data_IF_458427770036
#
_entry.id   IF_458427770036
#
_cell.length_a   1.000
_cell.length_b   1.000
_cell.length_c   1.000
_cell.angle_alpha   90.00
_cell.angle_beta   90.00
_cell.angle_gamma   90.00
#
_symmetry.space_group_name_H-M   'P 1'
#
loop_
_entity.id
_entity.type
_entity.pdbx_description
1 polymer ?
#
# COMPACT_ATOMS: atom_id res chain seq x y z
N UNK A 1 21.95 -8.33 -1.47
CA UNK A 1 20.95 -7.76 -1.19
C UNK A 1 20.17 -9.35 -1.98
N UNK A 2 19.14 -10.20 -1.77
CA UNK A 2 18.01 -10.84 -2.16
C UNK A 2 17.65 -10.33 -3.12
N UNK A 3 17.69 -10.52 -4.14
CA UNK A 3 16.88 -10.28 -5.85
C UNK A 3 15.67 -10.88 -5.84
N UNK A 4 14.80 -10.48 -6.12
CA UNK A 4 13.59 -10.89 -6.46
C UNK A 4 13.61 -11.53 -7.88
N UNK A 5 14.77 -12.15 -8.02
CA UNK A 5 14.71 -12.74 -9.52
C UNK A 5 13.94 -13.77 -9.92
N UNK A 6 12.80 -13.69 -10.84
CA UNK A 6 11.94 -14.69 -11.25
C UNK A 6 11.00 -14.98 -10.29
N UNK A 7 10.43 -13.66 -9.09
CA UNK A 7 9.34 -13.78 -8.62
C UNK A 7 8.42 -12.88 -9.30
N UNK A 8 7.27 -12.88 -9.08
CA UNK A 8 5.80 -12.48 -9.93
C UNK A 8 5.38 -11.45 -8.37
N UNK A 9 5.27 -10.36 -8.71
CA UNK A 9 4.81 -9.50 -7.82
C UNK A 9 3.69 -8.48 -8.61
N UNK A 10 2.59 -8.38 -8.02
CA UNK A 10 1.39 -7.36 -8.19
C UNK A 10 1.28 -6.00 -7.04
N UNK A 11 1.48 -5.10 -7.89
CA UNK A 11 1.01 -4.14 -6.92
C UNK A 11 -0.50 -3.46 -7.50
N UNK A 12 -0.89 -3.50 -6.58
CA UNK A 12 -2.41 -2.56 -6.88
C UNK A 12 -1.89 -1.25 -6.60
N UNK A 13 -2.05 -0.21 -7.45
CA UNK A 13 -1.81 1.33 -7.65
C UNK A 13 -0.48 1.39 -7.59
N UNK A 14 0.18 1.24 -8.70
CA UNK A 14 1.68 1.47 -8.73
C UNK A 14 1.70 2.37 -9.81
N UNK A 15 1.15 3.68 -10.02
CA UNK A 15 1.72 4.74 -11.08
C UNK A 15 2.06 6.19 -10.84
N UNK A 16 2.06 6.07 -9.08
CA UNK A 16 3.00 7.03 -8.85
C UNK A 16 2.89 6.93 -7.49
N UNK A 17 4.15 7.71 -6.91
CA UNK A 17 4.17 8.15 -5.70
C UNK A 17 4.89 6.80 -4.67
N UNK A 18 4.56 6.70 -3.52
CA UNK A 18 5.10 5.07 -2.95
C UNK A 18 4.75 3.85 -4.13
N UNK A 19 3.68 3.62 -4.75
CA UNK A 19 3.67 2.63 -5.42
C UNK A 19 4.64 2.64 -6.63
N UNK A 20 4.57 3.86 -6.73
CA UNK A 20 5.47 4.09 -8.44
C UNK A 20 6.67 3.59 -8.28
N UNK A 21 7.65 3.83 -6.79
CA UNK A 21 8.41 3.66 -6.40
C UNK A 21 8.72 2.24 -5.66
N UNK A 22 7.70 1.63 -5.19
CA UNK A 22 8.01 -0.04 -4.95
C UNK A 22 7.71 -0.78 -6.54
N UNK A 23 7.22 -0.47 -7.24
CA UNK A 23 7.08 -0.97 -9.06
C UNK A 23 8.59 -0.56 -9.09
N UNK A 24 9.23 0.53 -9.81
CA UNK A 24 10.76 0.61 -9.67
C UNK A 24 11.90 -0.51 -8.61
N UNK A 25 10.97 -0.71 -7.39
CA UNK A 25 12.19 -1.28 -6.54
C UNK A 25 12.02 -2.83 -7.03
N UNK A 26 11.42 -2.94 -6.61
CA UNK A 26 10.92 -4.26 -7.68
C UNK A 26 11.74 -5.23 -8.56
N UNK A 27 11.30 -4.44 -9.72
CA UNK A 27 11.56 -4.76 -11.20
C UNK A 27 13.38 -4.38 -10.99
N UNK A 28 14.08 -3.50 -10.09
CA UNK A 28 15.13 -3.06 -10.25
C UNK A 28 16.35 -4.71 -9.97
N UNK A 29 15.29 -5.07 -9.12
CA UNK A 29 15.67 -6.23 -8.04
C UNK A 29 15.44 -7.48 -9.11
N UNK A 30 14.63 -7.98 -10.09
CA UNK A 30 14.89 -8.75 -11.33
C UNK A 30 13.31 -9.53 -10.94
N UNK A 31 12.42 -8.92 -10.26
CA UNK A 31 10.81 -9.36 -10.00
C UNK A 31 10.18 -9.14 -11.55
N UNK A 32 9.20 -9.99 -12.26
CA UNK A 32 8.02 -9.64 -12.94
C UNK A 32 7.01 -9.31 -12.33
N UNK A 33 6.60 -7.81 -12.89
CA UNK A 33 5.81 -6.55 -11.89
C UNK A 33 5.15 -6.76 -12.52
N UNK A 34 3.74 -7.21 -12.42
CA UNK A 34 2.26 -6.18 -12.83
C UNK A 34 1.87 -5.16 -11.66
N UNK A 35 1.48 -4.12 -12.43
CA UNK A 35 0.81 -2.99 -11.43
C UNK A 35 -0.17 -2.26 -12.05
N UNK A 36 -1.19 -2.07 -11.42
CA UNK A 36 -2.56 -1.35 -11.85
C UNK A 36 -2.68 0.24 -11.17
N UNK A 37 -3.57 0.41 -12.16
CA UNK A 37 -4.08 2.19 -12.06
C UNK A 37 -5.30 2.42 -12.47
N UNK A 38 -6.15 3.18 -12.14
CA UNK A 38 -7.44 3.64 -12.78
C UNK A 38 -7.19 4.71 -13.52
N UNK A 39 -7.26 6.25 -12.67
CA UNK A 39 -6.88 7.23 -13.72
C UNK A 39 -5.71 7.91 -14.15
N UNK A 40 -4.81 7.73 -13.85
CA UNK A 40 -3.12 7.84 -14.49
C UNK A 40 -2.75 7.00 -15.61
N UNK A 41 -3.35 7.42 -16.63
CA UNK A 41 -2.75 6.41 -18.14
C UNK A 41 -1.07 7.08 -18.16
N UNK A 42 -0.95 7.78 -18.48
CA UNK A 42 0.17 8.93 -18.55
C UNK A 42 1.24 8.30 -17.31
N UNK A 43 0.95 8.43 -16.13
CA UNK A 43 1.77 8.22 -15.61
C UNK A 43 2.43 6.85 -15.36
N UNK A 44 1.16 5.82 -15.70
CA UNK A 44 1.55 4.70 -15.78
C UNK A 44 2.27 3.86 -16.50
N UNK A 45 2.35 4.44 -18.04
CA UNK A 45 2.83 4.22 -19.41
C UNK A 45 4.18 4.69 -19.17
N UNK A 46 4.95 5.85 -18.46
CA UNK A 46 5.70 6.43 -17.88
C UNK A 46 6.95 5.55 -17.13
N UNK A 47 5.79 4.80 -15.74
CA UNK A 47 6.67 3.73 -15.04
C UNK A 47 6.76 2.26 -15.70
N UNK A 48 5.77 1.86 -16.81
CA UNK A 48 5.82 0.74 -17.58
C UNK A 48 6.96 1.13 -18.29
N UNK A 49 7.36 2.11 -19.36
CA UNK A 49 8.77 2.12 -19.56
C UNK A 49 9.80 1.82 -19.15
N UNK A 50 9.59 2.62 -18.10
CA UNK A 50 11.11 2.73 -17.21
C UNK A 50 11.38 1.56 -16.32
N UNK A 51 10.61 0.62 -16.20
CA UNK A 51 10.73 -0.50 -15.81
C UNK A 51 10.77 -1.96 -16.42
N UNK A 52 9.91 -2.19 -17.69
CA UNK A 52 9.45 -3.29 -18.19
C UNK A 52 8.48 -3.51 -17.52
N UNK A 53 7.85 -3.11 -16.39
CA UNK A 53 6.44 -3.45 -16.01
C UNK A 53 5.55 -3.52 -16.82
N UNK A 54 4.16 -4.51 -16.40
CA UNK A 54 3.22 -4.12 -17.02
C UNK A 54 1.97 -3.29 -16.65
N UNK A 55 1.48 -2.39 -16.74
CA UNK A 55 0.47 -1.38 -16.54
C UNK A 55 -0.45 -1.68 -16.63
N UNK A 56 -1.66 -2.25 -15.89
CA UNK A 56 -3.08 -2.21 -16.39
C UNK A 56 -3.88 -1.78 -15.54
N UNK A 57 -5.42 -1.25 -15.92
CA UNK A 57 -6.22 -0.52 -16.24
C UNK A 57 -6.70 -1.52 -14.52
N UNK A 58 -7.05 -0.68 -13.70
CA UNK A 58 -8.37 -1.34 -12.75
C UNK A 58 -8.62 -0.23 -11.97
N UNK A 59 -10.04 0.14 -11.01
CA UNK A 59 -10.39 0.59 -10.30
C UNK A 59 -10.52 -0.17 -9.21
N UNK A 60 -9.72 0.14 -8.36
CA UNK A 60 -9.77 -0.62 -6.43
C UNK A 60 -11.04 -0.21 -5.85
N UNK A 61 -11.97 0.15 -6.19
CA UNK A 61 -13.47 0.78 -5.87
C UNK A 61 -14.47 -0.22 -6.29
N UNK A 62 -14.17 -1.04 -7.40
CA UNK A 62 -14.82 -2.19 -8.11
C UNK A 62 -14.55 -3.68 -7.78
N UNK A 63 -14.88 -3.62 -6.81
CA UNK A 63 -14.04 -5.33 -5.83
C UNK A 63 -14.03 -6.50 -6.67
N UNK A 64 -15.12 -6.72 -7.91
CA UNK A 64 -14.76 -7.71 -8.90
C UNK A 64 -13.76 -7.82 -10.07
N UNK A 65 -13.75 -6.30 -10.36
CA UNK A 65 -12.63 -5.81 -11.07
C UNK A 65 -10.77 -5.96 -10.04
N UNK A 66 -11.03 -5.94 -9.24
CA UNK A 66 -9.79 -6.56 -8.48
C UNK A 66 -9.70 -7.76 -7.92
N UNK A 67 -10.51 -8.47 -7.93
CA UNK A 67 -10.89 -10.07 -7.65
C UNK A 67 -10.59 -10.78 -8.86
N UNK A 68 -11.13 -10.40 -10.13
CA UNK A 68 -10.58 -10.10 -11.36
C UNK A 68 -9.00 -10.29 -11.61
N UNK A 69 -8.54 -8.77 -11.45
CA UNK A 69 -7.27 -8.83 -11.66
C UNK A 69 -6.12 -9.67 -10.66
N UNK A 70 -6.69 -10.10 -9.63
CA UNK A 70 -5.57 -10.94 -8.75
C UNK A 70 -5.61 -11.92 -9.45
N UNK A 71 -6.98 -12.42 -9.72
CA UNK A 71 -6.77 -13.91 -10.57
C UNK A 71 -6.10 -14.05 -12.50
N UNK A 72 -6.26 -13.10 -12.58
CA UNK A 72 -5.62 -12.88 -13.82
C UNK A 72 -4.18 -12.93 -13.78
N UNK A 73 -3.51 -12.16 -12.98
CA UNK A 73 -2.22 -12.17 -12.49
C UNK A 73 -1.17 -13.56 -12.24
N UNK A 74 -2.22 -14.43 -12.19
CA UNK A 74 -1.60 -16.00 -11.45
C UNK A 74 -1.24 -16.28 -10.53
N UNK A 75 -0.64 -16.91 -10.21
CA UNK A 75 0.18 -17.33 -8.76
C UNK A 75 1.23 -15.97 -9.30
N UNK A 76 1.26 -15.32 -7.04
CA UNK A 76 1.65 -14.25 -6.52
C UNK A 76 2.94 -14.42 -5.96
N UNK A 77 4.38 -14.33 -5.95
CA UNK A 77 5.24 -14.38 -4.78
C UNK A 77 5.11 -13.42 -3.50
N UNK A 78 4.47 -12.20 -4.11
CA UNK A 78 4.24 -10.79 -3.26
C UNK A 78 3.43 -10.00 -4.30
N UNK A 79 1.78 -10.09 -3.14
CA UNK A 79 0.93 -9.20 -3.65
C UNK A 79 1.45 -7.37 -2.61
N UNK A 80 1.42 -6.43 -3.29
CA UNK A 80 1.44 -5.31 -2.37
C UNK A 80 -0.07 -4.20 -2.89
N UNK A 81 -0.73 -4.30 -1.61
CA UNK A 81 -2.03 -3.40 -1.32
C UNK A 81 -1.48 -1.91 -1.09
N UNK A 82 -0.98 -1.15 -2.12
CA UNK A 82 -1.00 0.30 -2.13
C UNK A 82 -1.63 1.66 -2.53
N UNK A 83 -3.20 0.90 -3.11
CA UNK A 83 -3.77 1.71 -3.73
C UNK A 83 -4.87 2.33 -2.71
N UNK A 84 -4.88 4.02 -2.43
CA UNK A 84 -5.40 4.33 -1.78
C UNK A 84 -6.21 5.71 -1.93
N UNK A 85 -7.04 6.11 -1.13
CA UNK A 85 -7.92 7.32 -0.86
C UNK A 85 -7.80 8.22 -0.05
N UNK A 86 -7.62 9.40 -0.05
CA UNK A 86 -8.20 10.23 1.17
C UNK A 86 -9.58 11.34 1.39
N UNK A 87 -10.18 11.02 2.32
CA UNK A 87 -11.23 12.07 2.18
C UNK A 87 -11.18 12.46 4.05
N UNK A 88 -11.37 13.81 3.51
CA UNK A 88 -10.55 14.92 4.52
C UNK A 88 -11.54 15.84 4.90
N UNK A 89 -11.66 16.21 5.88
CA UNK A 89 -12.81 17.68 6.20
C UNK A 89 -13.79 17.53 7.63
N UNK A 90 -14.68 18.36 7.87
CA UNK A 90 -15.42 18.32 8.90
C UNK A 90 -16.26 16.99 8.92
N UNK A 91 -16.48 15.54 9.63
CA UNK A 91 -17.45 14.65 9.17
C UNK A 91 -18.78 15.21 9.26
N UNK A 92 -19.68 16.60 9.39
CA UNK A 92 -20.63 16.87 8.94
C UNK A 92 -21.02 17.37 7.93
N UNK A 93 -19.62 17.74 6.64
CA UNK A 93 -19.81 18.30 5.58
C UNK A 93 -19.46 17.25 4.89
N UNK A 94 -18.60 15.98 5.41
CA UNK A 94 -18.52 15.20 3.98
C UNK A 94 -19.55 14.58 3.44
N UNK A 95 -19.36 14.44 1.84
CA UNK A 95 -20.05 13.43 1.31
C UNK A 95 -20.06 12.55 1.89
N UNK A 96 -21.46 11.44 1.84
CA UNK A 96 -21.11 10.18 2.08
C UNK A 96 -20.80 9.31 0.99
N UNK A 97 -21.28 9.16 -0.21
CA UNK A 97 -20.59 8.42 -1.57
C UNK A 97 -19.21 9.02 -1.31
N UNK A 98 -18.13 9.84 -0.88
CA UNK A 98 -17.02 10.03 -0.89
C UNK A 98 -16.92 8.91 -0.12
N UNK A 99 -17.14 8.94 1.43
CA UNK A 99 -16.59 8.46 2.22
C UNK A 99 -17.00 6.51 2.31
N UNK A 100 -17.91 6.33 1.70
CA UNK A 100 -18.47 4.93 0.52
C UNK A 100 -17.45 4.72 0.17
N UNK A 101 -16.93 5.40 -1.13
CA UNK A 101 -15.94 5.22 -1.90
C UNK A 101 -14.38 5.06 -1.12
N UNK A 102 -14.28 5.55 -0.62
CA UNK A 102 -12.93 5.47 1.05
C UNK A 102 -12.61 3.97 1.23
N UNK A 103 -14.05 3.41 2.01
CA UNK A 103 -14.01 2.46 2.39
C UNK A 103 -13.77 1.04 0.91
N UNK A 104 -14.51 1.52 -0.20
CA UNK A 104 -14.19 0.48 -1.04
C UNK A 104 -13.09 0.34 -1.16
N UNK A 105 -12.24 1.44 -1.47
CA UNK A 105 -10.62 1.32 -2.23
C UNK A 105 -9.53 0.81 -0.71
N UNK A 106 -9.84 1.63 0.79
CA UNK A 106 -8.46 1.62 1.42
C UNK A 106 -9.42 0.63 2.39
N UNK A 107 -10.90 -0.24 2.20
CA UNK A 107 -10.54 -1.32 3.23
C UNK A 107 -11.13 -2.85 2.26
N UNK A 108 -12.18 -3.02 1.50
CA UNK A 108 -12.93 -3.64 0.71
C UNK A 108 -11.83 -4.42 0.17
N UNK A 109 -11.36 -3.59 -1.35
CA UNK A 109 -9.82 -3.86 -2.11
C UNK A 109 -9.21 -4.64 -1.21
N UNK A 110 -7.95 -4.35 -0.19
CA UNK A 110 -7.54 -4.66 0.16
C UNK A 110 -7.12 -5.99 0.95
N UNK A 111 -8.51 -6.54 1.46
CA UNK A 111 -8.98 -7.63 2.04
C UNK A 111 -9.45 -8.27 0.70
N UNK A 112 -10.21 -8.24 -0.07
CA UNK A 112 -10.48 -9.28 -0.90
C UNK A 112 -9.53 -9.78 -1.83
N UNK A 113 -8.62 -8.60 -2.43
CA UNK A 113 -6.69 -8.93 -2.74
C UNK A 113 -6.25 -9.80 -2.25
N UNK A 114 -6.33 -9.91 -0.95
CA UNK A 114 -5.15 -10.61 -0.15
C UNK A 114 -5.87 -11.63 -0.22
N UNK A 115 -7.16 -12.23 0.26
CA UNK A 115 -8.15 -13.32 0.15
C UNK A 115 -7.41 -13.74 -1.19
N UNK A 116 -7.83 -12.97 -2.17
CA UNK A 116 -8.00 -13.74 -4.06
C UNK A 116 -6.56 -14.41 -4.26
N UNK A 117 -5.85 -13.55 -3.48
CA UNK A 117 -4.16 -13.97 -3.82
C UNK A 117 -3.98 -15.34 -2.71
N UNK A 118 -4.16 -15.26 -1.76
CA UNK A 118 -4.04 -16.10 -1.04
C UNK A 118 -4.10 -17.67 -1.47
N UNK A 119 -5.36 -17.82 -2.52
CA UNK A 119 -5.64 -19.11 -2.98
C UNK A 119 -5.02 -19.66 -3.52
N UNK A 120 -3.73 -19.32 -3.93
CA UNK A 120 -2.86 -19.67 -5.17
C UNK A 120 -1.47 -19.62 -5.15
N UNK A 121 -1.20 -18.27 -4.35
CA UNK A 121 -0.28 -17.87 -4.00
C UNK A 121 0.78 -19.07 -3.27
N UNK A 122 2.17 -19.63 -3.48
CA UNK A 122 2.73 -20.57 -3.00
C UNK A 122 2.96 -20.33 -1.55
N UNK A 123 3.53 -21.42 -0.89
CA UNK A 123 4.14 -21.23 0.54
C UNK A 123 5.44 -20.39 0.48
N UNK A 124 5.41 -19.43 1.55
CA UNK A 124 6.11 -18.17 2.25
C UNK A 124 5.65 -17.27 1.33
N UNK A 125 4.06 -17.21 0.33
CA UNK A 125 4.17 -16.26 -0.02
C UNK A 125 3.96 -14.81 0.87
N UNK A 126 3.72 -13.11 0.07
CA UNK A 126 3.93 -11.91 1.14
C UNK A 126 2.99 -11.04 0.64
N UNK A 127 2.17 -10.74 2.19
CA UNK A 127 1.07 -10.34 1.94
C UNK A 127 1.62 -8.59 2.57
N UNK A 128 1.85 -7.57 1.48
CA UNK A 128 1.95 -6.52 2.70
C UNK A 128 1.14 -4.77 2.16
N UNK A 129 0.60 -4.58 2.92
CA UNK A 129 -0.73 -3.23 2.74
C UNK A 129 -0.13 -2.40 3.07
N UNK A 130 -0.40 -0.98 2.00
CA UNK A 130 0.17 0.30 2.29
C UNK A 130 -0.88 0.73 3.67
N UNK A 131 -0.67 1.01 4.80
CA UNK A 131 -1.63 1.92 5.71
C UNK A 131 -1.23 3.28 5.67
N UNK A 132 -1.16 3.83 6.92
CA UNK A 132 -1.07 5.12 7.16
C UNK A 132 -0.42 5.47 8.98
N UNK A 133 0.22 6.13 9.56
CA UNK A 133 0.97 6.38 10.50
C UNK A 133 -0.58 6.80 11.48
N UNK A 134 -2.25 6.99 10.71
CA UNK A 134 -3.06 7.81 10.76
C UNK A 134 -4.30 6.63 11.19
N UNK A 135 -3.97 5.59 11.34
CA UNK A 135 -4.04 4.00 11.75
C UNK A 135 -4.12 4.32 13.49
N UNK A 136 -3.11 4.87 14.01
CA UNK A 136 -2.35 4.62 15.46
C UNK A 136 -2.75 5.98 15.90
N UNK A 137 -2.38 7.33 15.03
CA UNK A 137 -2.46 8.67 16.01
C UNK A 137 -3.26 9.52 14.56
N UNK A 138 -3.95 10.27 14.99
CA UNK A 138 -4.58 11.34 14.35
C UNK A 138 -4.32 12.88 15.35
N UNK A 139 -3.08 13.69 14.88
CA UNK A 139 -2.75 14.49 15.84
C UNK A 139 -3.65 15.93 15.20
N UNK A 140 -4.45 15.47 14.26
CA UNK A 140 -5.54 16.63 13.72
C UNK A 140 -6.73 16.65 13.35
N UNK A 141 -7.73 17.37 13.59
CA UNK A 141 -9.17 17.07 13.11
C UNK A 141 -9.43 17.18 11.57
N UNK A 142 -10.51 16.41 11.27
CA UNK A 142 -10.85 16.31 10.10
C UNK A 142 -10.21 14.65 9.31
N UNK A 143 -9.89 14.04 10.52
CA UNK A 143 -8.79 13.08 9.37
C UNK A 143 -10.41 11.52 9.77
N UNK A 144 -10.88 12.01 10.95
CA UNK A 144 -11.65 10.29 11.25
C UNK A 144 -12.30 9.72 10.10
N UNK A 145 -12.69 9.73 9.19
CA UNK A 145 -13.03 8.61 7.68
C UNK A 145 -11.97 8.04 7.73
N UNK A 146 -10.92 8.65 7.58
CA UNK A 146 -9.68 8.46 6.57
C UNK A 146 -8.88 7.78 7.86
N UNK A 147 -8.66 7.83 8.59
CA UNK A 147 -8.40 7.21 10.24
C UNK A 147 -8.78 5.70 10.05
N UNK A 148 -10.22 5.66 10.41
CA UNK A 148 -11.21 4.90 10.46
C UNK A 148 -10.75 3.77 9.26
N UNK A 149 -10.83 3.97 8.42
CA UNK A 149 -10.21 3.07 6.95
C UNK A 149 -8.56 2.44 6.97
N UNK A 150 -7.92 3.37 7.83
CA UNK A 150 -6.67 3.18 8.21
C UNK A 150 -6.25 1.65 9.15
N UNK A 151 -7.34 1.99 9.99
CA UNK A 151 -7.38 1.26 11.11
C UNK A 151 -7.89 -0.19 11.10
N UNK A 152 -8.63 -0.16 10.22
CA UNK A 152 -9.22 -1.38 9.78
C UNK A 152 -8.06 -2.51 9.23
N UNK A 153 -6.97 -1.82 8.30
CA UNK A 153 -6.28 -2.90 7.67
C UNK A 153 -5.65 -3.69 8.91
N UNK A 154 -5.45 -2.79 10.76
CA UNK A 154 -4.49 -3.57 11.01
C UNK A 154 -5.31 -4.84 11.91
N UNK A 155 -6.83 -5.02 12.23
CA UNK A 155 -6.93 -6.27 12.59
C UNK A 155 -7.32 -7.19 11.34
N UNK A 156 -7.25 -6.30 10.14
CA UNK A 156 -7.46 -7.41 8.66
C UNK A 156 -6.19 -8.17 8.77
N UNK A 157 -5.09 -7.25 8.68
CA UNK A 157 -3.58 -7.70 8.91
C UNK A 157 -3.26 -8.88 9.52
N UNK A 158 -3.99 -8.53 10.88
CA UNK A 158 -3.42 -9.73 12.09
C UNK A 158 -4.68 -10.65 12.20
N UNK A 159 -5.76 -10.61 11.46
CA UNK A 159 -6.48 -12.15 11.07
C UNK A 159 -6.43 -12.54 9.66
N UNK A 160 -6.05 -12.15 8.55
CA UNK A 160 -4.98 -12.57 8.00
C UNK A 160 -3.89 -13.53 8.09
N UNK A 161 -2.88 -13.25 9.00
CA UNK A 161 -1.99 -13.56 9.51
C UNK A 161 -1.80 -14.80 10.00
N UNK A 162 -2.88 -15.02 11.01
CA UNK A 162 -3.51 -16.22 11.35
C UNK A 162 -3.78 -17.04 10.27
N UNK A 163 -4.76 -17.10 9.57
CA UNK A 163 -5.51 -17.62 8.73
C UNK A 163 -4.31 -18.34 7.73
N UNK A 164 -3.61 -17.46 7.09
CA UNK A 164 -2.32 -17.33 6.10
C UNK A 164 -1.00 -18.06 6.91
N UNK A 165 -1.09 -17.96 7.73
CA UNK A 165 0.24 -18.36 8.72
C UNK A 165 0.94 -19.65 8.33
N UNK A 166 -0.70 -20.88 8.59
CA UNK A 166 0.21 -22.33 8.03
C UNK A 166 0.58 -23.03 7.43
N UNK A 167 0.58 -21.90 5.97
CA UNK A 167 1.49 -22.12 4.58
C UNK A 167 2.58 -20.99 4.29
N UNK A 168 2.83 -20.47 5.66
CA UNK A 168 3.92 -19.55 5.80
C UNK A 168 3.97 -17.91 5.22
N UNK A 169 2.33 -17.47 4.59
CA UNK A 169 2.47 -16.48 3.80
C UNK A 169 2.37 -15.46 4.89
N UNK A 170 2.55 -14.36 5.17
CA UNK A 170 2.91 -13.19 5.69
C UNK A 170 2.31 -11.82 5.07
N UNK A 171 1.44 -11.62 6.26
CA UNK A 171 0.03 -10.48 6.24
C UNK A 171 0.92 -9.71 6.86
N UNK A 172 1.37 -8.35 6.14
CA UNK A 172 1.77 -6.98 7.17
C UNK A 172 1.36 -5.81 6.72
N UNK A 173 1.47 -4.71 7.38
CA UNK A 173 1.15 -2.98 7.22
C UNK A 173 2.20 -2.26 7.11
N UNK A 174 2.61 -1.67 6.31
CA UNK A 174 3.77 -0.86 6.09
C UNK A 174 2.90 0.45 6.35
N UNK A 175 3.04 1.43 7.16
CA UNK A 175 2.05 2.44 7.96
C UNK A 175 3.11 4.13 7.88
N UNK A 176 3.28 4.57 6.36
CA UNK A 176 3.67 5.86 6.00
C UNK A 176 3.30 6.96 7.08
N UNK A 177 4.20 7.72 7.49
CA UNK A 177 4.11 9.38 8.48
C UNK A 177 3.88 9.79 6.66
N UNK A 178 3.94 11.48 6.80
CA UNK A 178 4.20 12.42 5.18
C UNK A 178 5.25 12.12 4.41
N UNK A 179 4.63 11.43 3.31
CA UNK A 179 5.75 11.11 2.30
C UNK A 179 5.40 12.21 1.07
N UNK A 180 6.26 12.58 0.97
CA UNK A 180 6.32 13.48 -0.93
C UNK A 180 6.13 12.50 -1.65
N UNK A 181 4.28 13.28 -2.20
CA UNK A 181 3.70 12.27 -3.07
C UNK A 181 2.94 13.67 -3.53
N UNK A 182 2.20 13.09 -4.91
CA UNK A 182 1.12 13.94 -5.11
C UNK A 182 0.03 14.32 -4.32
N UNK A 183 -0.28 13.48 -3.45
CA UNK A 183 -1.26 13.78 -2.34
C UNK A 183 -0.84 14.60 -1.17
N UNK A 184 0.47 14.54 -0.85
CA UNK A 184 0.84 15.67 0.44
C UNK A 184 2.51 15.94 -0.34
N UNK A 185 2.67 16.75 -1.24
CA UNK A 185 3.46 17.38 -1.16
C UNK A 185 4.68 17.87 -0.11
N UNK A 186 5.74 17.92 -0.49
CA UNK A 186 6.62 18.06 0.61
C UNK A 186 7.38 19.89 0.57
N UNK A 187 6.49 20.37 -0.04
CA UNK A 187 6.41 22.09 0.01
C UNK A 187 4.91 22.85 -0.53
N UNK A 188 3.71 21.66 0.00
CA UNK A 188 1.97 21.57 0.08
C UNK A 188 2.32 22.62 1.45
N UNK A 189 0.61 22.47 1.36
CA UNK A 189 -0.36 23.57 2.34
C UNK A 189 0.00 23.09 4.07
N UNK A 190 0.01 21.54 3.78
CA UNK A 190 0.56 20.36 5.41
C UNK A 190 1.45 20.66 6.04
N UNK A 191 2.71 20.92 5.37
CA UNK A 191 3.93 21.15 5.60
C UNK A 191 4.74 21.58 6.54
N UNK A 192 4.16 22.65 7.22
CA UNK A 192 4.72 23.13 8.43
C UNK A 192 4.06 22.96 9.70
N UNK A 193 2.93 22.04 9.23
CA UNK A 193 1.60 21.88 10.62
C UNK A 193 2.66 20.04 10.89
N UNK A 194 2.94 19.60 9.46
CA UNK A 194 3.27 17.82 9.78
C UNK A 194 4.89 17.83 10.30
N UNK A 195 5.41 18.84 9.65
CA UNK A 195 6.59 19.16 10.33
C UNK A 195 6.75 19.37 12.31
N UNK A 196 5.71 20.43 12.69
CA UNK A 196 5.56 20.56 13.75
C UNK A 196 5.90 19.19 14.87
N UNK A 197 5.20 18.29 14.31
CA UNK A 197 4.78 17.15 15.27
C UNK A 197 5.82 16.05 14.59
N UNK A 198 6.86 15.95 13.50
CA UNK A 198 8.00 15.06 13.31
C UNK A 198 9.12 15.44 14.12
N UNK A 199 9.67 14.04 14.48
CA UNK A 199 10.66 14.33 15.01
C UNK A 199 12.36 14.50 13.75
N UNK A 200 12.14 13.94 12.81
CA UNK A 200 13.04 14.29 11.35
C UNK A 200 11.60 15.34 10.96
N UNK A 201 11.94 16.11 10.83
CA UNK A 201 11.73 17.71 10.02
C UNK A 201 11.83 17.63 8.69
N UNK A 202 10.92 16.62 8.00
CA UNK A 202 10.88 16.39 6.63
C UNK A 202 10.38 15.43 6.03
N UNK A 203 9.90 15.60 4.99
CA UNK A 203 9.02 14.36 4.59
C UNK A 203 9.65 12.90 4.34
N UNK A 204 8.96 11.91 4.23
CA UNK A 204 9.65 11.04 3.87
C UNK A 204 9.86 10.54 2.24
N UNK A 205 10.75 9.90 2.13
CA UNK A 205 10.40 9.96 0.26
C UNK A 205 10.28 8.56 -0.39
N UNK A 206 9.22 8.49 -1.12
CA UNK A 206 8.43 7.14 -1.73
C UNK A 206 9.50 5.82 -1.59
N UNK A 207 10.84 6.19 -2.07
CA UNK A 207 11.87 5.32 -1.92
C UNK A 207 12.28 4.57 -0.53
N UNK A 208 12.26 5.19 0.47
CA UNK A 208 12.27 4.93 1.95
C UNK A 208 11.23 3.92 2.39
N UNK A 209 9.78 4.28 1.86
CA UNK A 209 8.62 3.23 2.16
C UNK A 209 9.27 1.92 1.41
N UNK A 210 9.77 2.40 -0.25
CA UNK A 210 9.70 1.19 -1.02
C UNK A 210 10.97 0.12 -0.53
N UNK A 211 11.69 0.87 0.47
CA UNK A 211 13.42 -0.19 0.82
C UNK A 211 12.04 -0.96 1.71
N UNK A 212 11.06 -0.44 2.81
CA UNK A 212 10.96 -1.45 3.84
C UNK A 212 9.89 -2.75 3.42
N UNK A 213 9.12 -1.86 2.12
CA UNK A 213 8.51 -3.25 1.33
C UNK A 213 8.89 -4.25 1.17
N UNK A 214 9.84 -3.53 0.55
CA UNK A 214 11.22 -4.76 -0.25
C UNK A 214 11.34 -5.94 0.80
N UNK A 215 12.35 -5.26 2.15
CA UNK A 215 12.36 -6.09 3.24
C UNK A 215 11.90 -7.46 3.85
N UNK A 216 9.83 -6.69 3.76
CA UNK A 216 9.60 -7.12 3.96
C UNK A 216 8.67 -8.78 3.70
N UNK A 217 8.84 -8.07 2.10
CA UNK A 217 8.75 -9.50 1.36
C UNK A 217 10.16 -10.23 1.34
N UNK A 218 11.20 -9.98 1.38
CA UNK A 218 12.42 -10.65 1.06
C UNK A 218 12.54 -11.66 2.22
N UNK A 219 13.27 -12.62 2.18
CA UNK A 219 13.22 -13.87 2.99
C UNK A 219 14.04 -13.54 4.32
N UNK A 220 14.56 -11.95 4.92
CA UNK A 220 14.80 -12.42 6.02
C UNK A 220 13.58 -11.68 7.41
N UNK A 221 12.64 -11.76 6.26
CA UNK A 221 11.13 -10.91 7.15
C UNK A 221 10.18 -12.07 7.21
N UNK A 222 10.83 -13.23 7.10
CA UNK A 222 9.79 -15.07 7.25
C UNK A 222 9.51 -14.84 8.56
N UNK A 223 9.62 -14.81 9.29
CA UNK A 223 9.29 -14.65 10.82
C UNK A 223 8.21 -13.32 10.96
N UNK A 224 7.94 -12.45 10.30
CA UNK A 224 7.32 -11.23 10.15
C UNK A 224 6.22 -10.45 9.68
N UNK A 225 4.76 -11.31 10.86
CA UNK A 225 3.85 -11.05 10.19
C UNK A 225 2.45 -10.86 11.18
N UNK A 226 1.62 -10.28 10.78
CA UNK A 226 0.43 -9.86 11.85
C UNK A 226 1.10 -8.32 12.18
N UNK A 227 1.97 -7.70 12.01
CA UNK A 227 2.69 -6.50 12.37
C UNK A 227 2.14 -5.30 11.41
N UNK A 228 2.15 -4.12 11.93
CA UNK A 228 2.11 -2.70 11.62
C UNK A 228 3.69 -2.31 11.98
N UNK A 229 4.02 -2.07 10.42
CA UNK A 229 5.75 -1.15 10.93
C UNK A 229 5.57 -0.19 9.84
N UNK A 230 6.10 1.29 10.88
CA UNK A 230 6.15 2.27 10.86
C UNK A 230 7.41 3.03 9.97
N UNK A 231 6.95 3.98 9.37
CA UNK A 231 7.55 4.58 8.54
C UNK A 231 7.28 6.02 8.52
N UNK A 232 7.73 6.99 9.32
CA UNK A 232 7.20 8.61 9.46
C UNK A 232 7.54 9.28 10.30
N UNK A 233 9.14 9.44 10.38
CA UNK A 233 9.89 10.24 10.65
C UNK A 233 9.61 10.78 12.41
N UNK A 234 8.97 9.86 13.00
CA UNK A 234 8.18 9.87 14.70
C UNK A 234 7.36 11.02 14.52
N UNK A 235 6.66 10.71 13.50
CA UNK A 235 5.26 12.04 13.70
C UNK A 235 4.06 10.54 14.73
N UNK A 236 4.11 9.57 14.84
CA UNK A 236 3.78 9.19 15.67
C UNK A 236 4.28 8.38 17.19
N UNK A 237 5.44 9.13 17.17
CA UNK A 237 5.91 9.02 18.53
C UNK A 237 5.70 9.80 19.93
#
# INVERSE_FOLDING_TARGET
>A
MAGFQGKSVLVLGGSRGIGAAIVRRFSAEGAAVTFTYAGSREAAERVSAETGSTAVVTDSADRDAVIARVRESGPLDVLVVNAGVGSFGDPLELDPDAVDRLVRVNVNAPYHAAVEAARRMPEGGRIIVIGSVNGDRIPFPGLSAYAMSKSALQGMARGLARDFGPRGITVNVVQPGPIDTDLNPADGPMRDVQHAVMAIKRHGRPEEVAGMVAWLAGPEASFVTGAMHTIDGGFGA
#
